data_IF_728883479911
#
_entry.id   IF_728883479911
#
_cell.length_a   1.000
_cell.length_b   1.000
_cell.length_c   1.000
_cell.angle_alpha   90.00
_cell.angle_beta   90.00
_cell.angle_gamma   90.00
#
_symmetry.space_group_name_H-M   'P 1'
#
loop_
_entity.id
_entity.type
_entity.pdbx_description
1 polymer ?
#
# COMPACT_ATOMS: atom_id res chain seq x y z
N UNK A 1 8.64 1.85 -4.27
CA UNK A 1 7.64 1.79 -3.44
C UNK A 1 7.53 2.32 -2.14
N UNK A 2 6.00 3.44 -2.04
CA UNK A 2 6.20 4.47 -1.19
C UNK A 2 6.44 4.10 0.10
N UNK A 3 5.98 2.91 0.80
CA UNK A 3 5.35 2.24 2.16
C UNK A 3 6.64 2.06 2.56
N UNK A 4 8.03 1.39 2.04
CA UNK A 4 9.06 1.24 2.70
C UNK A 4 10.19 2.68 2.72
N UNK A 5 10.16 3.66 1.67
CA UNK A 5 10.55 4.50 0.92
C UNK A 5 10.67 5.36 2.56
N UNK A 6 9.00 5.44 2.63
CA UNK A 6 8.94 6.50 3.80
C UNK A 6 8.58 6.22 5.34
N UNK A 7 8.97 4.64 5.31
CA UNK A 7 9.15 4.14 6.86
C UNK A 7 7.60 3.93 7.42
N UNK A 8 6.37 3.96 6.31
CA UNK A 8 5.26 4.14 7.12
C UNK A 8 4.64 2.86 7.41
N UNK A 9 5.02 1.57 7.33
CA UNK A 9 5.12 0.44 7.93
C UNK A 9 5.70 0.57 9.47
N UNK A 10 6.24 1.20 9.82
CA UNK A 10 6.81 1.26 11.36
C UNK A 10 6.09 2.31 11.79
N UNK A 11 6.62 3.53 11.07
CA UNK A 11 6.31 4.97 11.92
C UNK A 11 5.10 5.64 10.96
N UNK A 12 4.12 6.19 12.71
CA UNK A 12 3.37 7.00 11.72
C UNK A 12 3.44 8.36 10.76
N UNK A 13 2.38 8.38 9.93
CA UNK A 13 2.58 9.36 8.91
C UNK A 13 1.78 9.22 7.18
N UNK A 14 1.62 10.19 6.80
CA UNK A 14 0.89 10.46 5.73
C UNK A 14 1.60 11.34 4.67
N UNK A 15 1.74 10.20 3.61
CA UNK A 15 2.54 10.54 2.06
C UNK A 15 1.34 10.53 0.64
N UNK A 16 1.88 11.73 -0.08
CA UNK A 16 0.87 12.25 -1.35
C UNK A 16 1.77 11.86 -2.25
N UNK A 17 1.41 11.26 -3.53
CA UNK A 17 2.74 11.46 -4.34
C UNK A 17 1.35 11.20 -6.16
N UNK A 18 2.37 12.02 -6.81
CA UNK A 18 2.12 11.84 -8.68
C UNK A 18 2.89 10.16 -9.03
N UNK A 19 2.00 9.11 -8.61
CA UNK A 19 2.59 7.71 -9.57
C UNK A 19 2.08 7.50 -11.51
N UNK A 20 3.33 7.37 -11.72
CA UNK A 20 2.48 6.74 -13.34
C UNK A 20 1.90 5.23 -13.18
N UNK A 21 0.66 4.83 -13.38
CA UNK A 21 0.01 4.44 -13.57
C UNK A 21 0.19 3.22 -14.60
N UNK A 22 0.61 2.36 -14.93
CA UNK A 22 0.50 1.42 -16.29
C UNK A 22 -0.85 0.77 -16.26
N UNK A 23 -1.57 1.42 -17.17
CA UNK A 23 -2.70 0.46 -17.51
C UNK A 23 -2.48 -0.56 -18.52
N UNK A 24 -3.03 -1.77 -17.79
CA UNK A 24 -3.19 -3.25 -18.47
C UNK A 24 -4.33 -3.74 -19.40
N UNK A 25 -4.26 -3.83 -20.70
CA UNK A 25 -2.99 -4.14 -21.52
C UNK A 25 -2.41 -3.78 -22.03
N UNK A 26 -3.22 -2.48 -22.50
CA UNK A 26 -2.66 -1.24 -23.42
C UNK A 26 -1.56 -0.72 -22.82
N UNK A 27 -1.02 -1.01 -21.76
CA UNK A 27 0.53 -0.49 -21.39
C UNK A 27 0.16 1.76 -21.65
N UNK A 28 -0.64 1.82 -21.10
CA UNK A 28 -0.58 3.40 -21.17
C UNK A 28 -0.21 3.74 -19.78
N UNK A 29 0.31 4.93 -20.10
CA UNK A 29 0.95 5.37 -18.96
C UNK A 29 -0.18 6.78 -18.51
N UNK A 30 -0.36 6.75 -17.26
CA UNK A 30 -1.77 7.90 -16.70
C UNK A 30 -1.36 8.60 -15.40
N UNK A 31 -0.90 9.37 -15.73
CA UNK A 31 -0.88 10.35 -13.75
C UNK A 31 -1.86 9.77 -12.62
N UNK A 32 -1.60 9.51 -12.03
CA UNK A 32 -2.36 8.59 -10.51
C UNK A 32 -1.90 9.56 -9.34
N UNK A 33 -2.65 10.19 -8.85
CA UNK A 33 -2.92 10.87 -7.89
C UNK A 33 -3.24 10.02 -6.38
N UNK A 34 -2.15 9.52 -5.87
CA UNK A 34 -1.94 9.00 -4.74
C UNK A 34 -2.04 9.04 -3.17
N UNK A 35 -2.37 8.70 -2.19
CA UNK A 35 -2.22 9.21 -0.28
C UNK A 35 -2.04 7.83 -0.07
N UNK A 36 -0.97 7.67 1.16
CA UNK A 36 -0.79 6.58 1.87
C UNK A 36 -0.74 7.13 3.03
N UNK A 37 -1.43 7.16 4.25
CA UNK A 37 -1.78 6.98 5.53
C UNK A 37 -1.55 5.63 6.59
N UNK A 38 -0.81 5.74 7.34
CA UNK A 38 -0.44 4.76 8.61
C UNK A 38 -1.42 4.80 9.44
N UNK A 39 -2.36 4.22 9.41
CA UNK A 39 -3.33 3.95 10.67
C UNK A 39 -3.26 3.44 11.89
N UNK A 40 -2.45 2.45 12.03
CA UNK A 40 -1.86 1.78 13.45
C UNK A 40 -0.96 0.81 13.08
N UNK A 41 -0.76 -0.38 13.86
CA UNK A 41 0.04 -1.51 13.64
C UNK A 41 -1.15 -2.46 13.12
N UNK A 42 -0.70 -3.79 12.76
CA UNK A 42 -1.41 -5.06 12.00
C UNK A 42 -0.84 -6.07 13.64
N UNK A 43 -1.51 -6.93 12.90
CA UNK A 43 -1.18 -8.21 14.08
C UNK A 43 -0.13 -8.84 13.91
N UNK A 44 0.75 -9.26 12.87
CA UNK A 44 1.90 -9.65 12.56
C UNK A 44 2.92 -8.81 12.93
N UNK A 45 3.11 -7.43 13.55
CA UNK A 45 4.37 -6.50 13.48
C UNK A 45 4.11 -5.49 12.43
N UNK A 46 3.68 -5.59 11.23
CA UNK A 46 3.77 -4.51 10.20
C UNK A 46 2.70 -3.54 10.33
N UNK A 47 1.69 -3.02 9.47
CA UNK A 47 0.90 -2.08 9.72
C UNK A 47 0.16 -1.53 8.81
N UNK A 48 -0.96 -1.35 9.07
CA UNK A 48 -2.59 -0.78 8.35
C UNK A 48 -2.13 0.10 7.40
N UNK A 49 -2.68 0.71 6.09
CA UNK A 49 -2.11 1.39 5.06
C UNK A 49 -3.45 1.91 4.95
N UNK A 50 -4.16 3.22 4.46
CA UNK A 50 -5.02 3.86 4.33
C UNK A 50 -4.36 4.06 2.57
N UNK A 51 -4.92 3.58 1.86
CA UNK A 51 -4.46 4.17 0.68
C UNK A 51 -5.23 4.40 -0.35
N UNK A 52 -5.38 5.59 -0.78
CA UNK A 52 -6.64 6.56 -1.58
C UNK A 52 -5.95 7.16 -3.12
N UNK A 53 -6.90 6.69 -4.06
CA UNK A 53 -6.74 7.29 -5.46
C UNK A 53 -7.91 7.89 -5.98
N UNK A 54 -8.43 8.80 -6.35
CA UNK A 54 -9.58 8.96 -6.72
C UNK A 54 -10.79 8.89 -5.96
N UNK A 55 -11.90 8.12 -6.32
CA UNK A 55 -12.64 8.06 -5.33
C UNK A 55 -12.15 6.29 -4.79
N UNK A 56 -11.32 5.80 -5.15
CA UNK A 56 -10.73 4.19 -4.82
C UNK A 56 -9.78 4.90 -3.36
N UNK A 57 -10.60 4.05 -2.54
CA UNK A 57 -9.92 3.81 -1.12
C UNK A 57 -9.97 2.38 -0.51
N UNK A 58 -8.46 1.85 0.05
CA UNK A 58 -8.27 0.49 1.08
C UNK A 58 -8.06 0.76 2.04
N UNK A 59 -8.19 -0.01 2.75
CA UNK A 59 -6.71 0.17 4.14
C UNK A 59 -6.45 -1.67 4.11
N UNK A 60 -4.96 -1.41 3.35
CA UNK A 60 -4.60 -2.46 2.84
C UNK A 60 -3.49 -2.88 3.99
N UNK A 61 -3.29 -4.06 4.48
CA UNK A 61 -2.29 -4.46 5.76
C UNK A 61 -1.45 -4.79 4.79
N UNK A 62 -0.33 -4.60 5.45
CA UNK A 62 1.58 -4.63 5.22
C UNK A 62 2.20 -5.24 6.64
N UNK A 63 3.23 -6.28 5.85
CA UNK A 63 4.02 -7.21 7.19
C UNK A 63 4.97 -5.92 7.36
N UNK A 64 5.95 -6.97 8.52
CA UNK A 64 7.20 -5.88 9.00
C UNK A 64 7.72 -5.52 8.05
N UNK A 65 8.02 -6.06 6.63
CA UNK A 65 8.91 -5.38 5.57
C UNK A 65 8.67 -4.84 4.78
N UNK A 66 7.29 -4.78 4.44
CA UNK A 66 6.31 -3.59 3.88
C UNK A 66 5.90 -4.31 2.82
N UNK A 67 5.65 -5.71 2.58
CA UNK A 67 4.90 -6.60 1.55
C UNK A 67 3.48 -6.93 1.94
N UNK A 68 2.76 -6.36 0.92
CA UNK A 68 1.20 -6.53 0.81
C UNK A 68 0.89 -7.90 1.50
N UNK A 69 0.20 -7.75 2.77
CA UNK A 69 -0.64 -9.17 2.94
C UNK A 69 -2.18 -9.91 2.69
N UNK A 70 -2.71 -8.35 2.91
CA UNK A 70 -4.22 -8.43 2.25
C UNK A 70 -4.78 -6.77 1.75
N UNK A 71 -5.17 -7.26 0.47
CA UNK A 71 -5.31 -6.01 0.18
C UNK A 71 -6.81 -5.78 -0.78
N UNK A 72 -7.91 -5.93 0.30
CA UNK A 72 -9.14 -6.07 -0.16
C UNK A 72 -9.89 -5.90 -1.45
N UNK A 73 -10.56 -6.76 -2.05
CA UNK A 73 -11.33 -7.25 -3.11
C UNK A 73 -10.27 -6.91 -4.29
N UNK A 74 -8.94 -6.97 -4.35
CA UNK A 74 -7.39 -7.16 -5.16
C UNK A 74 -7.00 -8.43 -5.23
N UNK A 75 -6.42 -8.65 -4.14
CA UNK A 75 -5.11 -9.30 -3.40
C UNK A 75 -5.29 -9.74 -1.72
N UNK A 76 -4.71 -11.21 -2.51
CA UNK A 76 -4.25 -11.74 -0.52
C UNK A 76 -2.57 -12.52 -1.22
N UNK A 77 -1.81 -12.35 -0.43
CA UNK A 77 -0.77 -13.21 -0.22
C UNK A 77 -1.61 -14.71 -0.34
N UNK A 78 -0.82 -15.63 -0.36
CA UNK A 78 -0.44 -16.78 -0.83
C UNK A 78 0.66 -17.46 -0.38
N UNK A 79 1.04 -17.79 1.01
CA UNK A 79 2.34 -18.06 1.37
C UNK A 79 2.31 -17.36 2.73
N UNK A 80 3.71 -17.46 3.84
CA UNK A 80 3.71 -17.61 4.79
C UNK A 80 4.04 -16.23 4.83
N UNK A 81 4.14 -15.57 6.09
CA UNK A 81 4.72 -14.21 6.07
C UNK A 81 6.02 -14.10 5.87
N UNK A 82 7.37 -13.41 5.61
CA UNK A 82 9.08 -12.76 5.48
C UNK A 82 9.09 -12.92 7.00
N UNK A 83 9.46 -13.98 7.71
CA UNK A 83 10.07 -13.96 8.94
C UNK A 83 11.19 -13.59 9.40
#
# INVERSE_FOLDING_TARGET
MPVLRHRLHREPGEREFLMAWVQVPELTVRPSPQRYTRLGPAADGGALIRYTSGEFQRDITVDRDGFVVDYPGLARRIGPAHG
#
